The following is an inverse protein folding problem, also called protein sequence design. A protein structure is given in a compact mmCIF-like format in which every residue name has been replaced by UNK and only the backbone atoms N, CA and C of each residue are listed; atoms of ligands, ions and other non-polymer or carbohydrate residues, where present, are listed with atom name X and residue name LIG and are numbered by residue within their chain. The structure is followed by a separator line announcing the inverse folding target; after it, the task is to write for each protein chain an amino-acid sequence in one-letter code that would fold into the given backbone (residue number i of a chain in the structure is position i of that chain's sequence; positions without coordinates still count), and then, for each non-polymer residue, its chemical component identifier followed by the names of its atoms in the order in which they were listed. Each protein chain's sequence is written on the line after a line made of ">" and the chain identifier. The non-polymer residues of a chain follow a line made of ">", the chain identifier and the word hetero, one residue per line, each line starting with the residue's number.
data_IF_071765584187
#
_entry.id   IF_071765584187
#
_cell.length_a   1.000
_cell.length_b   1.000
_cell.length_c   1.000
_cell.angle_alpha   90.00
_cell.angle_beta   90.00
_cell.angle_gamma   90.00
#
_symmetry.space_group_name_H-M   'P 1'
#
loop_
_entity.id
_entity.type
_entity.pdbx_description
1 polymer ?
#
# COMPACT_ATOMS: atom_id res chain seq x y z
N UNK A 1 45.08 -21.79 5.28
CA UNK A 1 44.49 -21.71 6.42
C UNK A 1 43.00 -21.23 5.66
N UNK A 2 41.99 -22.64 6.53
CA UNK A 2 40.94 -22.84 5.72
C UNK A 2 39.96 -22.09 6.76
N UNK A 3 38.70 -21.56 6.15
CA UNK A 3 37.49 -21.49 6.78
C UNK A 3 36.69 -22.14 5.66
N UNK A 4 36.64 -23.25 5.94
CA UNK A 4 35.82 -24.35 5.52
C UNK A 4 34.43 -24.00 5.18
N UNK A 5 34.04 -24.72 4.11
CA UNK A 5 33.00 -25.34 3.68
C UNK A 5 31.55 -25.40 4.33
N UNK A 6 30.04 -24.92 3.34
CA UNK A 6 29.03 -25.04 2.79
C UNK A 6 28.08 -24.35 3.30
N UNK A 7 27.54 -23.46 2.90
CA UNK A 7 26.50 -22.95 2.36
C UNK A 7 26.02 -22.74 0.98
N UNK A 8 25.77 -24.01 -0.36
CA UNK A 8 26.55 -24.65 -1.60
C UNK A 8 25.52 -23.31 -2.60
N UNK A 9 26.37 -23.72 -3.81
CA UNK A 9 26.12 -22.89 -4.85
C UNK A 9 25.36 -21.88 -4.83
N UNK A 10 25.89 -20.61 -4.87
CA UNK A 10 25.37 -19.18 -5.03
C UNK A 10 24.54 -19.17 -5.95
N UNK A 11 23.35 -19.50 -6.31
CA UNK A 11 22.46 -18.58 -7.20
C UNK A 11 21.96 -17.01 -6.64
N UNK A 12 22.59 -16.36 -7.52
CA UNK A 12 21.96 -15.06 -7.31
C UNK A 12 20.41 -14.63 -8.04
N UNK A 13 19.84 -14.81 -7.52
CA UNK A 13 18.20 -14.51 -8.42
C UNK A 13 17.74 -13.00 -8.89
N UNK A 14 18.30 -12.93 -9.95
CA UNK A 14 18.11 -11.64 -10.17
C UNK A 14 16.46 -11.35 -11.11
N UNK A 15 15.66 -10.15 -10.69
CA UNK A 15 14.62 -10.10 -11.81
C UNK A 15 14.81 -10.18 -12.76
N UNK A 16 13.88 -10.72 -13.78
CA UNK A 16 14.12 -10.65 -15.53
C UNK A 16 14.10 -9.09 -15.96
N UNK A 17 14.12 -8.77 -17.14
CA UNK A 17 14.19 -7.29 -17.43
C UNK A 17 12.58 -6.99 -17.99
N UNK A 18 12.13 -7.78 -18.21
CA UNK A 18 10.49 -7.76 -18.22
C UNK A 18 9.95 -7.50 -16.70
N UNK A 19 10.28 -8.47 -15.54
CA UNK A 19 9.80 -7.87 -14.43
C UNK A 19 10.37 -6.61 -14.02
N UNK A 20 11.63 -5.73 -14.48
CA UNK A 20 12.28 -4.33 -14.02
C UNK A 20 11.37 -3.46 -15.05
N UNK A 21 10.92 -3.82 -15.84
CA UNK A 21 10.27 -2.58 -16.79
C UNK A 21 8.51 -2.55 -15.82
N UNK A 22 8.08 -3.55 -15.06
CA UNK A 22 7.06 -3.01 -14.75
C UNK A 22 6.67 -2.77 -13.40
N UNK A 23 8.02 -2.92 -12.83
CA UNK A 23 8.19 -2.51 -11.58
C UNK A 23 8.33 -1.42 -10.61
N UNK A 24 7.53 -0.84 -9.44
CA UNK A 24 7.48 0.72 -9.56
C UNK A 24 8.69 0.96 -9.06
N UNK A 25 9.89 0.39 -8.83
CA UNK A 25 11.42 1.01 -8.03
C UNK A 25 12.31 0.62 -9.20
N UNK A 26 12.10 -0.37 -10.48
CA UNK A 26 12.75 -0.58 -11.65
C UNK A 26 14.18 -1.22 -10.95
N UNK A 27 14.78 -0.91 -9.78
CA UNK A 27 16.51 -1.46 -9.20
C UNK A 27 16.55 -1.29 -7.97
N UNK A 28 17.21 -2.01 -7.51
CA UNK A 28 17.97 -2.23 -6.28
C UNK A 28 18.48 -0.63 -5.54
N UNK A 29 19.12 -0.14 -6.59
CA UNK A 29 19.74 1.59 -6.38
C UNK A 29 18.67 2.43 -5.54
N UNK A 30 17.71 2.60 -6.79
CA UNK A 30 16.42 3.25 -6.44
C UNK A 30 15.55 2.95 -4.82
N UNK A 31 15.97 1.18 -4.92
CA UNK A 31 15.38 1.19 -3.39
C UNK A 31 16.53 1.72 -2.37
N UNK A 32 17.65 1.85 -1.81
CA UNK A 32 18.35 1.99 -1.58
C UNK A 32 18.34 3.44 -1.26
N UNK A 33 18.08 4.15 -2.49
CA UNK A 33 17.18 5.64 -2.05
C UNK A 33 16.68 6.03 -1.34
N UNK A 34 15.41 5.21 -1.68
CA UNK A 34 14.30 5.72 -1.01
C UNK A 34 14.44 5.13 0.36
N UNK A 35 14.59 4.35 0.66
CA UNK A 35 14.74 3.55 2.47
C UNK A 35 16.14 4.70 2.76
N UNK A 36 17.18 5.04 2.35
CA UNK A 36 17.78 6.19 2.75
C UNK A 36 17.53 7.14 2.96
N UNK A 37 16.50 8.01 2.53
CA UNK A 37 15.76 9.09 2.37
C UNK A 37 14.52 8.69 3.34
N UNK A 38 13.98 7.33 3.62
CA UNK A 38 12.78 7.34 5.06
C UNK A 38 13.46 7.76 6.35
N UNK A 39 15.20 7.01 6.46
CA UNK A 39 15.54 7.19 7.58
C UNK A 39 15.78 9.05 7.59
N UNK A 40 16.81 9.67 6.91
CA UNK A 40 17.47 11.04 7.33
C UNK A 40 16.49 12.03 6.71
N UNK A 41 15.39 11.74 5.84
CA UNK A 41 14.30 12.64 6.28
C UNK A 41 12.35 11.81 5.94
N UNK A 42 12.51 11.40 7.12
CA UNK A 42 11.25 10.56 7.25
C UNK A 42 10.33 11.35 6.72
N UNK A 43 10.07 12.66 7.54
CA UNK A 43 8.58 13.82 7.32
C UNK A 43 8.59 14.15 5.61
N UNK A 44 9.72 14.40 4.75
CA UNK A 44 9.45 14.58 3.77
C UNK A 44 9.21 12.95 2.75
N UNK A 45 9.69 12.02 2.90
CA UNK A 45 9.08 10.52 2.50
C UNK A 45 7.88 10.81 2.79
N UNK A 46 6.74 10.40 3.70
CA UNK A 46 5.74 10.10 4.46
C UNK A 46 5.54 11.06 3.73
N UNK A 47 5.59 12.46 3.88
CA UNK A 47 4.25 13.60 3.04
C UNK A 47 3.92 13.07 1.48
N UNK A 48 4.92 12.92 0.95
CA UNK A 48 4.99 12.18 -0.45
C UNK A 48 4.06 11.07 -0.61
N UNK A 49 4.33 10.22 0.75
CA UNK A 49 3.41 8.72 0.30
C UNK A 49 1.94 8.92 0.76
N UNK A 50 1.56 10.29 1.46
CA UNK A 50 0.21 9.76 1.77
C UNK A 50 -0.68 10.72 0.84
N UNK A 51 0.33 11.59 0.02
CA UNK A 51 -0.81 11.93 -1.29
C UNK A 51 -1.45 11.81 -2.23
N UNK A 52 -1.58 10.51 -2.56
CA UNK A 52 -2.80 9.69 -3.68
C UNK A 52 -3.94 9.61 -2.33
N UNK A 53 -4.11 9.19 -1.49
CA UNK A 53 -4.92 8.90 -0.26
C UNK A 53 -6.10 10.41 0.11
N UNK A 54 -7.28 9.89 -0.11
CA UNK A 54 -8.17 11.44 0.61
C UNK A 54 -7.76 11.17 2.24
N UNK A 55 -8.34 12.57 1.86
CA UNK A 55 -8.39 13.18 3.36
C UNK A 55 -9.06 13.85 3.59
N UNK A 56 -10.19 13.89 4.80
CA UNK A 56 -10.95 14.92 4.81
C UNK A 56 -10.43 16.23 5.81
N UNK A 57 -8.97 16.29 6.26
CA UNK A 57 -8.84 16.70 7.19
C UNK A 57 -7.40 17.28 6.70
N UNK A 58 -6.03 18.30 6.12
CA UNK A 58 -5.33 18.24 5.39
C UNK A 58 -4.05 17.70 6.25
N UNK A 59 -3.30 16.90 5.41
CA UNK A 59 -2.31 16.24 6.18
C UNK A 59 -1.17 17.27 7.03
N UNK A 60 -0.60 17.22 8.03
CA UNK A 60 0.26 18.08 8.66
C UNK A 60 1.20 18.01 8.33
N UNK A 61 2.55 19.14 8.06
CA UNK A 61 3.83 19.30 7.90
C UNK A 61 4.71 18.45 8.14
N UNK A 62 4.38 17.59 9.57
CA UNK A 62 5.05 16.80 10.39
C UNK A 62 4.42 15.73 11.02
N UNK A 63 5.10 14.25 10.23
CA UNK A 63 4.09 13.04 10.15
C UNK A 63 4.50 12.28 11.38
N UNK A 64 5.71 12.35 12.48
CA UNK A 64 6.01 12.04 13.35
C UNK A 64 6.55 12.55 14.62
N UNK A 65 6.07 12.69 16.13
CA UNK A 65 6.35 12.95 16.86
C UNK A 65 7.02 11.84 17.93
N UNK A 66 8.38 11.96 17.85
CA UNK A 66 8.96 11.01 18.61
C UNK A 66 9.34 11.54 20.53
N UNK A 67 9.19 12.88 20.53
CA UNK A 67 10.09 13.51 21.74
C UNK A 67 8.86 13.40 22.68
N UNK A 68 7.88 12.58 23.12
CA UNK A 68 7.20 12.08 23.97
C UNK A 68 6.95 11.54 25.03
N UNK A 69 8.17 11.54 25.75
CA UNK A 69 8.14 10.51 26.70
C UNK A 69 8.40 8.71 26.49
N UNK A 70 8.62 7.95 27.56
CA UNK A 70 8.18 6.43 26.99
C UNK A 70 7.34 6.49 25.39
N UNK A 71 7.75 5.42 24.83
CA UNK A 71 7.73 5.07 23.76
C UNK A 71 6.18 5.63 23.06
N UNK A 72 6.23 7.01 22.85
CA UNK A 72 4.46 7.26 22.01
C UNK A 72 4.95 7.56 21.01
N UNK A 73 4.27 6.70 20.13
CA UNK A 73 4.03 7.54 18.66
C UNK A 73 2.74 7.52 18.04
N UNK A 74 2.68 9.15 17.60
CA UNK A 74 1.66 9.40 16.96
C UNK A 74 1.60 9.36 15.33
N UNK A 75 1.21 8.67 14.03
CA UNK A 75 1.62 9.02 13.22
C UNK A 75 0.11 9.92 12.39
N UNK A 76 0.65 10.76 11.43
CA UNK A 76 -0.49 11.69 10.89
C UNK A 76 -1.40 12.71 11.95
N UNK A 77 -0.91 12.95 13.03
CA UNK A 77 -1.79 13.02 14.03
C UNK A 77 -2.61 14.56 13.65
N UNK A 78 -4.09 14.59 13.48
CA UNK A 78 -5.09 15.65 13.89
C UNK A 78 -5.64 15.02 12.20
N UNK A 79 -5.20 14.36 11.37
CA UNK A 79 -5.70 13.93 10.04
C UNK A 79 -7.33 13.45 10.72
N UNK A 80 -8.02 13.24 9.64
CA UNK A 80 -9.20 12.49 9.49
C UNK A 80 -9.55 12.33 7.96
N UNK A 81 -9.35 10.29 7.99
CA UNK A 81 -10.07 9.48 6.65
C UNK A 81 -10.90 8.77 6.81
N UNK A 82 -11.15 8.20 5.80
CA UNK A 82 -12.20 6.72 6.15
C UNK A 82 -11.43 6.03 4.98
N UNK A 83 -11.48 4.87 5.79
CA UNK A 83 -10.93 3.55 4.98
C UNK A 83 -11.77 3.13 3.84
N UNK A 84 -12.96 3.08 3.80
CA UNK A 84 -13.80 2.60 3.02
C UNK A 84 -14.15 3.53 1.66
N UNK A 85 -14.09 4.85 2.23
CA UNK A 85 -14.16 5.93 0.80
C UNK A 85 -12.44 6.03 0.02
N UNK A 86 -11.22 5.45 0.91
CA UNK A 86 -10.38 5.81 -0.15
C UNK A 86 -9.71 3.72 -0.49
N UNK A 87 -10.66 2.94 -0.21
CA UNK A 87 -11.07 1.85 -0.96
C UNK A 87 -12.02 1.30 -1.55
N UNK A 88 -13.09 2.09 -1.83
CA UNK A 88 -14.36 1.94 -2.43
C UNK A 88 -14.55 2.90 -3.32
N UNK A 89 -15.58 3.76 -2.26
CA UNK A 89 -16.01 5.07 -2.94
C UNK A 89 -15.43 6.08 -3.57
N UNK A 90 -14.10 6.21 -3.38
CA UNK A 90 -12.55 6.98 -4.39
C UNK A 90 -12.81 6.04 -5.47
N UNK A 91 -12.55 4.74 -5.84
CA UNK A 91 -12.19 4.25 -6.89
C UNK A 91 -13.76 4.59 -8.03
N UNK A 92 -15.07 4.56 -7.48
CA UNK A 92 -16.18 4.80 -8.32
C UNK A 92 -16.18 6.37 -8.76
N UNK A 93 -15.71 7.00 -7.69
CA UNK A 93 -15.57 8.71 -8.16
C UNK A 93 -14.73 9.01 -9.33
N UNK A 94 -13.66 8.01 -9.16
CA UNK A 94 -12.72 8.31 -10.34
C UNK A 94 -12.50 8.00 -11.59
N UNK A 95 -14.31 7.00 -11.94
CA UNK A 95 -14.39 6.75 -12.95
C UNK A 95 -13.70 5.25 -13.34
N UNK A 96 -13.45 4.11 -12.17
CA UNK A 96 -13.00 3.10 -12.02
C UNK A 96 -14.32 2.12 -12.04
N UNK A 97 -15.43 2.22 -11.77
CA UNK A 97 -16.92 1.83 -10.99
C UNK A 97 -17.08 0.38 -11.59
N UNK A 98 -16.43 -0.01 -13.30
CA UNK A 98 -16.58 -1.43 -13.85
C UNK A 98 -15.43 -1.79 -13.38
N UNK A 99 -14.43 -1.70 -13.06
CA UNK A 99 -13.32 -2.48 -12.80
C UNK A 99 -13.59 -3.35 -11.71
N UNK A 100 -13.34 -4.37 -11.45
CA UNK A 100 -13.30 -5.92 -10.59
C UNK A 100 -12.05 -5.06 -9.00
N UNK A 101 -13.42 -5.27 -8.04
CA UNK A 101 -12.76 -4.41 -6.81
C UNK A 101 -12.28 -5.92 -6.45
N UNK A 102 -13.33 -7.13 -6.16
CA UNK A 102 -12.41 -8.41 -5.95
C UNK A 102 -12.82 -9.52 -6.69
N UNK A 103 -11.89 -10.65 -6.60
CA UNK A 103 -12.69 -12.26 -7.02
C UNK A 103 -12.99 -12.86 -5.70
N UNK A 104 -13.74 -13.40 -5.76
CA UNK A 104 -14.63 -14.47 -4.68
C UNK A 104 -14.58 -15.69 -5.42
N UNK A 105 -13.81 -16.89 -4.60
CA UNK A 105 -13.66 -18.19 -4.59
C UNK A 105 -14.19 -18.81 -3.74
N UNK A 106 -15.65 -19.53 -4.13
CA UNK A 106 -15.55 -21.02 -3.45
C UNK A 106 -14.95 -22.42 -3.35
N UNK A 107 -15.24 -22.88 -2.11
CA UNK A 107 -14.39 -23.65 -1.72
C UNK A 107 -14.11 -25.21 -3.10
N UNK A 108 -15.73 -25.33 -3.82
CA UNK A 108 -15.68 -25.98 -5.04
C UNK A 108 -15.45 -25.43 -6.31
N UNK A 109 -14.41 -25.03 -6.85
CA UNK A 109 -13.51 -24.27 -7.68
C UNK A 109 -14.19 -24.06 -8.69
N UNK A 110 -15.15 -24.40 -9.21
CA UNK A 110 -15.80 -23.86 -10.60
C UNK A 110 -16.48 -22.80 -10.79
N UNK A 111 -16.81 -22.39 -10.10
CA UNK A 111 -16.96 -20.93 -10.02
C UNK A 111 -16.45 -19.81 -9.16
N UNK A 112 -15.98 -18.95 -10.08
CA UNK A 112 -14.63 -17.33 -9.91
C UNK A 112 -16.23 -16.39 -9.70
N UNK A 113 -16.66 -16.13 -8.74
CA UNK A 113 -17.50 -14.78 -9.15
C UNK A 113 -16.77 -13.61 -8.80
N UNK A 114 -17.23 -12.26 -9.80
CA UNK A 114 -16.24 -11.36 -9.68
C UNK A 114 -17.39 -9.87 -9.28
N UNK A 115 -16.68 -9.16 -8.48
CA UNK A 115 -17.89 -7.98 -8.00
C UNK A 115 -16.63 -6.65 -8.16
N UNK A 116 -17.38 -5.84 -9.49
CA UNK A 116 -16.97 -4.72 -9.34
C UNK A 116 -17.07 -3.48 -8.50
N UNK A 117 -16.76 -2.22 -8.38
CA UNK A 117 -17.03 -1.21 -7.49
C UNK A 117 -17.97 -0.74 -7.16
N UNK A 118 -18.57 -0.81 -8.51
CA UNK A 118 -20.16 -0.47 -8.06
C UNK A 118 -21.14 -1.15 -7.51
N UNK A 119 -21.12 -2.40 -8.08
CA UNK A 119 -22.07 -3.84 -6.84
C UNK A 119 -21.51 -3.65 -5.51
N UNK A 120 -19.98 -3.85 -5.29
CA UNK A 120 -19.71 -3.57 -3.68
C UNK A 120 -20.53 -2.66 -3.41
N UNK A 121 -19.96 -1.28 -3.47
CA UNK A 121 -20.37 0.09 -3.19
C UNK A 121 -22.06 -0.38 -2.97
N UNK A 122 -22.70 -0.67 -3.74
CA UNK A 122 -24.20 -0.77 -4.28
C UNK A 122 -24.54 -1.41 -2.68
N UNK A 123 -24.18 -2.86 -2.76
CA UNK A 123 -23.97 -3.66 -1.56
C UNK A 123 -23.83 -3.52 0.09
N UNK A 124 -23.27 -2.48 0.23
CA UNK A 124 -22.39 -2.20 1.08
C UNK A 124 -23.78 -1.03 1.83
N UNK A 125 -24.65 -0.18 1.39
CA UNK A 125 -25.56 0.61 1.29
C UNK A 125 -26.88 -0.17 1.88
N UNK A 126 -27.15 -0.96 1.08
CA UNK A 126 -28.54 -1.50 1.13
C UNK A 126 -28.43 -2.72 2.15
N UNK A 127 -27.52 -3.01 3.10
CA UNK A 127 -27.46 -3.58 4.28
C UNK A 127 -27.56 -2.92 5.42
N UNK A 128 -26.95 -1.17 5.45
CA UNK A 128 -27.46 -0.64 6.26
C UNK A 128 -29.40 -0.30 6.65
N UNK A 129 -29.97 -0.71 6.07
CA UNK A 129 -31.55 -0.72 6.11
C UNK A 129 -32.28 -1.70 6.62
N UNK A 130 -31.92 -2.59 6.95
CA UNK A 130 -32.38 -4.24 7.59
C UNK A 130 -32.23 -4.30 9.59
#
# INVERSE_FOLDING_TARGET
>A
MEIGALHGAGYTLSATEEKRKHAYLGSLDVFWMMYKKSLEDPDAFWKEAVVPFFWKKPVPEKNIDVRKGDVFIEWLKGVSTNICYNALDKHVEDGFEEQIAYFWEEYDLQDIDKIIYKELLRSLLFRKCS
#
